data_IF_339455708381
#
_entry.id   IF_339455708381
#
_cell.length_a   1.000
_cell.length_b   1.000
_cell.length_c   1.000
_cell.angle_alpha   90.00
_cell.angle_beta   90.00
_cell.angle_gamma   90.00
#
_symmetry.space_group_name_H-M   'P 1'
#
loop_
_entity.id
_entity.type
_entity.pdbx_description
1 polymer ?
#
# COMPACT_ATOMS: atom_id res chain seq x y z
N UNK A 1 -7.85 -0.10 -33.73
CA UNK A 1 -8.66 0.23 -32.23
C UNK A 1 -9.18 1.54 -32.53
N UNK A 2 -10.05 1.72 -31.98
CA UNK A 2 -11.03 3.13 -31.80
C UNK A 2 -10.08 3.94 -30.85
N UNK A 3 -10.31 5.15 -30.78
CA UNK A 3 -9.73 5.93 -29.19
C UNK A 3 -10.54 5.77 -28.68
N UNK A 4 -11.43 5.38 -28.47
CA UNK A 4 -12.04 4.82 -27.05
C UNK A 4 -11.54 3.57 -26.90
N UNK A 5 -11.18 2.55 -27.24
CA UNK A 5 -10.80 1.55 -26.97
C UNK A 5 -9.20 1.69 -26.15
N UNK A 6 -8.29 2.52 -26.59
CA UNK A 6 -6.68 3.17 -26.29
C UNK A 6 -7.12 3.53 -25.00
N UNK A 7 -8.05 4.92 -24.72
CA UNK A 7 -8.36 5.78 -23.59
C UNK A 7 -8.71 4.74 -22.39
N UNK A 8 -9.95 3.43 -22.64
CA UNK A 8 -10.46 2.75 -21.42
C UNK A 8 -8.99 2.01 -21.14
N UNK A 9 -8.05 1.32 -21.64
CA UNK A 9 -6.95 0.76 -22.14
C UNK A 9 -5.93 1.11 -20.72
N UNK A 10 -5.51 2.94 -21.56
CA UNK A 10 -4.70 3.82 -20.39
C UNK A 10 -5.13 3.90 -19.06
N UNK A 11 -6.59 4.28 -18.82
CA UNK A 11 -7.29 4.62 -17.46
C UNK A 11 -7.18 3.15 -16.61
N UNK A 12 -7.54 2.44 -17.31
CA UNK A 12 -7.45 1.06 -16.53
C UNK A 12 -5.94 0.86 -15.38
N UNK A 13 -5.08 1.32 -16.41
CA UNK A 13 -3.49 0.74 -16.25
C UNK A 13 -3.09 1.88 -14.91
N UNK A 14 -3.81 3.02 -15.42
CA UNK A 14 -3.46 4.39 -14.20
C UNK A 14 -4.52 3.65 -13.05
N UNK A 15 -5.36 3.10 -13.08
CA UNK A 15 -6.47 2.79 -12.05
C UNK A 15 -5.75 1.96 -10.96
N UNK A 16 -5.33 0.96 -11.68
CA UNK A 16 -4.17 -0.23 -11.34
C UNK A 16 -2.99 0.39 -10.66
N UNK A 17 -2.34 1.14 -10.92
CA UNK A 17 -1.01 1.69 -10.71
C UNK A 17 -1.30 2.59 -9.57
N UNK A 18 -2.82 3.37 -9.06
CA UNK A 18 -2.99 3.76 -7.83
C UNK A 18 -3.14 3.37 -6.71
N UNK A 19 -3.87 2.08 -7.14
CA UNK A 19 -4.23 1.07 -6.34
C UNK A 19 -3.06 0.46 -5.61
N UNK A 20 -2.59 -0.06 -6.57
CA UNK A 20 -0.88 -0.95 -6.29
C UNK A 20 0.10 0.64 -5.42
N UNK A 21 -0.34 1.89 -5.78
CA UNK A 21 0.66 2.58 -4.85
C UNK A 21 -0.02 2.99 -3.60
N UNK A 22 -1.51 2.68 -3.22
CA UNK A 22 -2.13 3.17 -1.59
C UNK A 22 -1.61 1.53 -1.52
N UNK A 23 -1.80 0.61 -1.81
CA UNK A 23 -1.11 -1.43 -1.03
C UNK A 23 0.30 -0.83 -0.44
N UNK A 24 1.06 -0.30 -1.62
CA UNK A 24 2.64 -0.43 -1.10
C UNK A 24 2.71 1.15 0.09
N UNK A 25 1.91 1.63 -0.05
CA UNK A 25 2.11 2.51 0.89
C UNK A 25 1.75 2.62 2.11
N UNK A 26 0.58 1.85 2.32
CA UNK A 26 -0.25 1.36 3.59
C UNK A 26 0.49 0.32 3.93
N UNK A 27 0.84 -0.81 3.34
CA UNK A 27 1.10 -2.26 3.93
C UNK A 27 2.65 -1.99 3.62
N UNK A 28 3.33 -0.74 3.79
CA UNK A 28 4.62 -1.12 3.93
C UNK A 28 5.23 -1.83 5.26
N UNK A 29 5.72 -2.84 5.27
CA UNK A 29 6.18 -3.42 7.00
C UNK A 29 7.46 -2.72 7.36
N UNK A 30 7.90 -1.87 6.79
CA UNK A 30 8.93 -1.16 7.48
C UNK A 30 8.20 -0.17 8.57
N UNK A 31 6.83 0.74 7.89
CA UNK A 31 6.09 1.65 8.97
C UNK A 31 5.47 0.50 9.98
N UNK A 32 4.97 -0.50 9.67
CA UNK A 32 4.50 -1.45 10.59
C UNK A 32 5.31 -1.62 11.66
N UNK A 33 6.46 -2.04 11.33
CA UNK A 33 7.65 -2.31 12.61
C UNK A 33 7.61 -1.46 13.21
N UNK A 34 7.88 0.25 12.72
CA UNK A 34 8.03 1.25 13.36
C UNK A 34 7.33 1.95 14.55
N UNK A 35 5.55 1.37 14.14
CA UNK A 35 4.46 1.42 15.12
C UNK A 35 4.41 -0.05 16.03
N UNK A 36 4.54 -1.24 15.84
CA UNK A 36 4.16 -2.52 16.60
C UNK A 36 5.91 -1.84 17.44
N UNK A 37 6.60 -1.41 17.56
CA UNK A 37 7.77 -1.62 18.46
C UNK A 37 7.88 -1.30 19.85
N UNK A 38 7.16 -0.26 19.76
CA UNK A 38 6.45 0.81 20.84
C UNK A 38 5.33 0.01 21.94
N UNK A 39 4.40 -1.32 21.41
CA UNK A 39 4.02 -1.98 21.46
C UNK A 39 4.59 -3.81 22.14
N UNK A 40 5.41 -4.13 21.60
CA UNK A 40 5.93 -4.91 22.03
C UNK A 40 6.92 -4.55 23.54
N UNK A 41 7.46 -3.13 23.45
CA UNK A 41 8.34 -3.05 24.61
C UNK A 41 7.43 -2.87 25.87
N UNK A 42 5.59 -2.69 25.45
CA UNK A 42 5.17 -2.60 26.94
C UNK A 42 4.72 -3.86 27.46
N UNK A 43 5.28 -5.33 26.27
CA UNK A 43 5.18 -6.73 26.97
C UNK A 43 6.69 -7.42 27.54
N UNK A 44 7.07 -6.78 27.16
CA UNK A 44 8.22 -7.36 27.85
C UNK A 44 8.79 -6.37 29.17
N UNK A 45 8.51 -5.62 29.69
CA UNK A 45 8.28 -5.02 31.08
C UNK A 45 7.46 -5.46 32.09
N UNK A 46 6.60 -6.32 31.91
CA UNK A 46 5.55 -7.12 32.38
C UNK A 46 6.40 -8.98 32.59
N UNK A 47 7.52 -9.00 32.05
CA UNK A 47 7.75 -10.63 32.35
C UNK A 47 9.55 -10.15 33.62
#
# INVERSE_FOLDING_TARGET
MTFSALAYVVFTILLALVMLGIIVYYYNPAKKQQVEKPKHTMLEEDE
#
